data_IF_621704647615
#
_entry.id   IF_621704647615
#
_cell.length_a   1.000
_cell.length_b   1.000
_cell.length_c   1.000
_cell.angle_alpha   90.00
_cell.angle_beta   90.00
_cell.angle_gamma   90.00
#
_symmetry.space_group_name_H-M   'P 1'
#
loop_
_entity.id
_entity.type
_entity.pdbx_description
1 polymer ?
#
# COMPACT_ATOMS: atom_id res chain seq x y z
N UNK A 1 -1.91 -26.11 -27.96
CA UNK A 1 -2.56 -25.71 -27.45
C UNK A 1 -3.78 -26.35 -27.33
N UNK A 2 -4.70 -26.33 -25.84
CA UNK A 2 -5.69 -27.04 -26.09
C UNK A 2 -6.55 -25.75 -26.01
N UNK A 3 -8.20 -25.63 -26.41
CA UNK A 3 -8.80 -24.58 -26.69
C UNK A 3 -9.57 -24.68 -25.10
N UNK A 4 -9.99 -23.38 -25.18
CA UNK A 4 -10.65 -23.10 -23.51
C UNK A 4 -11.96 -23.09 -23.88
N UNK A 5 -12.84 -23.40 -23.35
CA UNK A 5 -14.03 -23.59 -23.67
C UNK A 5 -14.86 -23.02 -22.72
N UNK A 6 -14.38 -22.47 -21.31
CA UNK A 6 -15.10 -21.57 -20.68
C UNK A 6 -14.09 -21.04 -19.65
N UNK A 7 -14.01 -20.08 -19.02
CA UNK A 7 -13.70 -19.25 -18.35
C UNK A 7 -14.38 -18.45 -16.91
N UNK A 8 -13.80 -18.96 -15.47
CA UNK A 8 -15.10 -18.77 -14.46
C UNK A 8 -14.30 -18.19 -13.49
N UNK A 9 -14.48 -17.37 -12.96
CA UNK A 9 -14.09 -17.17 -11.22
C UNK A 9 -14.87 -17.42 -9.78
N UNK A 10 -13.40 -17.97 -9.02
CA UNK A 10 -14.45 -19.21 -7.84
C UNK A 10 -13.53 -17.92 -6.42
N UNK A 11 -15.00 -17.77 -5.89
CA UNK A 11 -14.44 -17.23 -4.50
C UNK A 11 -14.76 -15.86 -4.82
N UNK A 12 -15.59 -14.85 -5.82
CA UNK A 12 -16.48 -13.67 -5.70
C UNK A 12 -17.65 -14.13 -5.68
N UNK A 13 -18.51 -13.15 -5.60
CA UNK A 13 -19.92 -12.82 -5.80
C UNK A 13 -20.16 -12.45 -7.65
N UNK A 14 -20.80 -13.28 -8.12
CA UNK A 14 -21.61 -13.52 -9.43
C UNK A 14 -21.80 -12.33 -10.31
N UNK A 15 -22.12 -10.99 -9.10
CA UNK A 15 -22.06 -9.55 -9.71
C UNK A 15 -21.03 -8.82 -9.97
N UNK A 16 -19.75 -9.63 -9.68
CA UNK A 16 -18.08 -8.50 -9.47
C UNK A 16 -17.82 -9.54 -11.24
N UNK A 17 -17.77 -10.72 -11.46
CA UNK A 17 -17.59 -11.69 -12.63
C UNK A 17 -17.65 -10.39 -14.00
N UNK A 18 -18.45 -9.97 -14.32
CA UNK A 18 -18.95 -9.49 -15.40
C UNK A 18 -17.45 -8.21 -15.47
N UNK A 19 -17.29 -7.52 -14.63
CA UNK A 19 -16.18 -6.57 -14.05
C UNK A 19 -14.74 -7.46 -14.29
N UNK A 20 -14.25 -8.22 -14.39
CA UNK A 20 -13.44 -9.03 -14.06
C UNK A 20 -12.86 -9.74 -15.60
N UNK A 21 -13.88 -10.26 -16.27
CA UNK A 21 -13.90 -11.02 -17.66
C UNK A 21 -13.10 -9.90 -19.06
N UNK A 22 -12.85 -8.11 -18.83
CA UNK A 22 -12.65 -7.83 -19.68
C UNK A 22 -11.13 -7.74 -19.18
N UNK A 23 -10.47 -7.83 -17.97
CA UNK A 23 -8.91 -7.89 -17.65
C UNK A 23 -8.49 -8.85 -18.47
N UNK A 24 -9.49 -10.35 -18.70
CA UNK A 24 -8.54 -11.32 -19.33
C UNK A 24 -8.34 -11.14 -20.58
N UNK A 25 -6.58 -11.83 -20.96
CA UNK A 25 -6.64 -12.10 -22.26
C UNK A 25 -7.21 -13.24 -22.54
N UNK A 26 -6.98 -14.63 -22.00
CA UNK A 26 -7.50 -16.04 -22.11
C UNK A 26 -9.24 -15.64 -22.01
N UNK A 27 -9.76 -15.93 -23.45
CA UNK A 27 -11.02 -16.52 -23.48
C UNK A 27 -11.69 -17.23 -24.15
N UNK A 28 -12.82 -17.38 -23.80
CA UNK A 28 -13.30 -18.88 -24.49
C UNK A 28 -13.13 -18.67 -26.01
N UNK A 29 -12.92 -19.81 -26.59
CA UNK A 29 -12.59 -20.24 -28.42
C UNK A 29 -10.99 -19.79 -28.33
N UNK A 30 -10.57 -19.25 -27.48
CA UNK A 30 -8.87 -18.93 -27.47
C UNK A 30 -7.95 -20.13 -27.31
N UNK A 31 -6.96 -20.20 -27.08
CA UNK A 31 -5.97 -21.57 -27.09
C UNK A 31 -5.26 -21.28 -25.32
N UNK A 32 -5.22 -22.15 -24.86
CA UNK A 32 -4.31 -21.50 -23.35
C UNK A 32 -2.91 -22.00 -23.47
N UNK A 33 -2.47 -20.27 -22.64
CA UNK A 33 -1.12 -20.38 -23.09
C UNK A 33 -0.62 -19.80 -21.91
N UNK A 34 0.47 -20.24 -21.27
CA UNK A 34 1.07 -20.02 -20.26
C UNK A 34 1.44 -18.05 -19.87
N UNK A 35 1.50 -17.77 -21.00
CA UNK A 35 1.68 -16.47 -20.93
C UNK A 35 0.63 -15.39 -20.78
N UNK A 36 -0.32 -16.27 -21.37
CA UNK A 36 -2.39 -15.26 -21.01
C UNK A 36 -2.19 -15.78 -19.76
N UNK A 37 -1.98 -16.31 -18.91
CA UNK A 37 -2.29 -16.78 -17.95
C UNK A 37 -1.57 -15.92 -16.79
N UNK A 38 -0.23 -15.89 -17.16
CA UNK A 38 0.76 -14.84 -16.32
C UNK A 38 0.11 -13.30 -16.34
N UNK A 39 -0.35 -13.44 -17.81
CA UNK A 39 -1.12 -11.65 -17.53
C UNK A 39 -2.55 -11.46 -17.06
N UNK A 40 -3.40 -12.06 -17.01
CA UNK A 40 -4.42 -12.76 -16.27
C UNK A 40 -4.28 -12.49 -15.11
N UNK A 41 -3.46 -13.24 -14.34
CA UNK A 41 -2.98 -12.71 -12.83
C UNK A 41 -2.28 -11.53 -12.44
N UNK A 42 -1.58 -11.28 -13.57
CA UNK A 42 -1.36 -9.29 -13.27
C UNK A 42 -2.08 -8.73 -13.42
N UNK A 43 -2.82 -8.86 -14.80
CA UNK A 43 -4.08 -7.93 -14.53
C UNK A 43 -5.52 -7.79 -13.27
N UNK A 44 -5.88 -9.19 -13.10
CA UNK A 44 -6.74 -9.02 -11.49
C UNK A 44 -5.74 -8.60 -10.18
N UNK A 45 -4.42 -8.64 -10.01
CA UNK A 45 -3.58 -8.53 -8.85
C UNK A 45 -3.70 -6.80 -9.15
N UNK A 46 -3.53 -6.46 -10.46
CA UNK A 46 -3.29 -5.23 -10.36
C UNK A 46 -4.81 -4.13 -9.81
N UNK A 47 -6.32 -4.73 -10.14
CA UNK A 47 -6.65 -4.43 -8.88
C UNK A 47 -6.62 -3.98 -7.58
N UNK A 48 -5.89 -4.86 -6.89
CA UNK A 48 -5.54 -4.49 -5.75
C UNK A 48 -6.45 -5.19 -4.59
N UNK A 49 -7.94 -5.71 -5.09
CA UNK A 49 -8.39 -6.39 -4.21
C UNK A 49 -8.41 -7.83 -3.59
N UNK A 50 -7.66 -8.21 -4.05
CA UNK A 50 -7.07 -9.84 -4.43
C UNK A 50 -5.95 -9.91 -3.28
N UNK A 51 -5.76 -10.68 -2.07
CA UNK A 51 -4.76 -11.25 -1.25
C UNK A 51 -4.32 -12.76 -2.09
N UNK A 52 -5.25 -13.29 -3.06
CA UNK A 52 -4.77 -14.50 -3.65
C UNK A 52 -5.33 -14.58 -4.92
N UNK A 53 -5.18 -15.05 -6.08
CA UNK A 53 -5.22 -15.38 -7.78
C UNK A 53 -4.27 -16.47 -7.65
N UNK A 54 -5.51 -17.73 -8.15
CA UNK A 54 -4.70 -19.15 -8.63
C UNK A 54 -5.81 -19.64 -9.57
N UNK A 55 -4.76 -19.44 -10.60
CA UNK A 55 -5.49 -20.37 -11.90
C UNK A 55 -5.58 -21.70 -11.57
N UNK A 56 -6.62 -22.38 -12.30
CA UNK A 56 -6.89 -23.49 -12.32
C UNK A 56 -7.62 -24.59 -13.29
N UNK A 57 -7.20 -25.15 -14.00
CA UNK A 57 -7.12 -26.84 -15.23
C UNK A 57 -8.40 -27.17 -15.29
N UNK A 58 -9.22 -27.17 -16.03
CA UNK A 58 -9.97 -28.55 -15.69
C UNK A 58 -10.18 -29.28 -16.92
N UNK A 59 -9.14 -30.27 -17.11
CA UNK A 59 -10.07 -31.17 -18.98
C UNK A 59 -11.56 -31.62 -19.01
N UNK A 60 -12.13 -31.06 -19.79
CA UNK A 60 -13.35 -31.44 -20.26
C UNK A 60 -13.35 -32.14 -21.77
N UNK A 61 -14.29 -32.92 -21.99
CA UNK A 61 -14.27 -33.23 -23.64
C UNK A 61 -14.14 -32.30 -24.76
N UNK A 62 -15.01 -30.99 -24.56
CA UNK A 62 -14.57 -30.30 -25.64
C UNK A 62 -13.41 -29.49 -25.40
N UNK A 63 -12.42 -29.42 -24.49
CA UNK A 63 -11.54 -28.38 -24.25
C UNK A 63 -10.72 -28.50 -22.83
N UNK A 64 -10.59 -26.98 -22.36
CA UNK A 64 -10.19 -26.75 -21.26
C UNK A 64 -10.89 -25.54 -20.37
N UNK A 65 -11.74 -26.23 -19.48
CA UNK A 65 -12.24 -24.94 -18.46
C UNK A 65 -11.33 -23.95 -17.31
N UNK A 66 -10.80 -23.13 -17.22
CA UNK A 66 -10.10 -22.34 -17.06
C UNK A 66 -11.04 -21.70 -15.72
N UNK A 67 -10.23 -21.91 -14.64
CA UNK A 67 -10.56 -21.23 -13.50
C UNK A 67 -10.23 -20.43 -12.59
N UNK A 68 -10.27 -19.13 -12.02
CA UNK A 68 -9.49 -18.82 -11.41
C UNK A 68 -10.24 -18.26 -10.04
N UNK A 69 -9.68 -18.78 -9.43
CA UNK A 69 -9.85 -19.01 -7.57
C UNK A 69 -9.40 -17.94 -7.12
N UNK A 70 -10.00 -16.83 -6.49
CA UNK A 70 -9.78 -15.10 -6.12
C UNK A 70 -10.37 -15.51 -4.74
N UNK A 71 -9.31 -14.48 -3.43
CA UNK A 71 -9.33 -14.30 -2.25
C UNK A 71 -9.82 -12.98 -2.15
N UNK A 72 -10.87 -12.33 -1.55
CA UNK A 72 -11.20 -11.07 -1.48
C UNK A 72 -10.39 -10.53 -0.42
N UNK A 73 -9.71 -9.77 -0.61
CA UNK A 73 -9.05 -8.83 0.89
C UNK A 73 -9.91 -8.51 1.51
N UNK A 74 -9.90 -8.72 3.57
CA UNK A 74 -10.97 -7.91 4.48
C UNK A 74 -11.25 -6.53 4.20
N UNK A 75 -13.10 -6.66 4.46
CA UNK A 75 -13.41 -5.43 4.30
C UNK A 75 -12.81 -4.52 5.25
N UNK A 76 -12.31 -3.19 5.11
CA UNK A 76 -11.99 -2.44 5.75
C UNK A 76 -13.32 -1.33 6.60
N UNK A 77 -13.61 -1.59 7.83
CA UNK A 77 -14.89 -0.23 8.44
C UNK A 77 -13.84 1.05 9.06
N UNK A 78 -12.57 0.64 9.74
CA UNK A 78 -11.99 1.70 10.28
C UNK A 78 -10.74 1.96 9.80
N UNK A 79 -10.20 3.48 9.67
CA UNK A 79 -8.76 3.48 9.54
C UNK A 79 -8.16 4.29 10.43
N UNK A 80 -7.11 3.70 11.51
CA UNK A 80 -6.00 4.11 12.39
C UNK A 80 -5.06 4.27 12.30
N UNK A 81 -4.42 5.05 12.37
CA UNK A 81 -3.06 5.77 12.28
C UNK A 81 -2.03 6.03 13.34
N UNK A 82 -0.82 5.29 13.63
CA UNK A 82 -0.90 5.90 15.30
C UNK A 82 1.03 6.19 14.55
N UNK A 83 1.92 6.78 15.54
CA UNK A 83 3.22 7.64 15.76
C UNK A 83 3.02 8.98 14.50
N UNK A 84 2.29 9.37 13.99
CA UNK A 84 1.29 11.02 13.49
C UNK A 84 1.20 12.11 14.88
N UNK A 85 2.44 12.41 15.05
CA UNK A 85 2.18 13.60 15.80
C UNK A 85 2.48 15.20 14.86
N UNK A 86 2.69 15.13 13.92
CA UNK A 86 2.80 16.16 12.85
C UNK A 86 1.10 16.28 12.40
N UNK A 87 0.74 15.78 11.74
CA UNK A 87 -0.66 15.84 11.36
C UNK A 87 -1.76 15.03 12.13
N UNK A 88 -2.89 15.51 11.92
CA UNK A 88 -3.96 14.75 12.80
C UNK A 88 -4.72 13.35 12.32
N UNK A 89 -4.85 12.62 12.73
CA UNK A 89 -5.69 11.52 12.46
C UNK A 89 -6.91 11.61 11.16
N UNK A 90 -7.57 12.84 11.77
CA UNK A 90 -8.54 13.12 11.36
C UNK A 90 -8.53 13.62 9.59
N UNK A 91 -7.02 14.55 9.75
CA UNK A 91 -6.64 15.12 8.31
C UNK A 91 -5.69 13.97 7.42
N UNK A 92 -5.11 12.71 7.85
CA UNK A 92 -4.56 11.90 7.40
C UNK A 92 -5.65 10.80 7.00
N UNK A 93 -6.65 10.71 7.38
CA UNK A 93 -8.04 9.52 7.02
C UNK A 93 -8.59 10.31 5.65
N UNK A 94 -8.35 12.15 5.60
CA UNK A 94 -8.89 12.91 4.39
C UNK A 94 -8.31 12.44 2.94
N UNK A 95 -6.97 12.42 3.29
CA UNK A 95 -5.93 12.27 2.31
C UNK A 95 -6.28 10.53 1.91
N UNK A 96 -6.31 9.67 2.85
CA UNK A 96 -6.66 8.07 2.20
C UNK A 96 -7.89 8.44 1.44
N UNK A 97 -8.85 8.87 2.14
CA UNK A 97 -9.97 8.96 1.69
C UNK A 97 -10.73 7.18 1.20
N UNK A 98 -10.65 6.65 1.94
CA UNK A 98 -11.14 4.92 1.65
C UNK A 98 -12.47 4.87 2.03
N UNK A 99 -13.09 4.37 1.41
CA UNK A 99 -14.86 4.18 1.73
C UNK A 99 -15.08 3.50 2.39
N UNK A 100 -15.88 3.95 3.86
CA UNK A 100 -15.98 3.21 4.79
C UNK A 100 -16.64 1.71 4.35
N UNK A 101 -16.30 0.66 4.61
CA UNK A 101 -17.28 -0.75 4.16
C UNK A 101 -16.61 -1.36 2.92
N UNK A 102 -15.97 -0.83 2.76
CA UNK A 102 -15.65 -1.16 1.06
C UNK A 102 -13.99 -2.34 1.57
N UNK A 103 -14.18 -2.92 0.66
CA UNK A 103 -13.08 -3.92 0.15
C UNK A 103 -11.79 -3.42 0.17
N UNK A 104 -10.28 -3.61 0.90
CA UNK A 104 -9.32 -3.47 0.59
C UNK A 104 -8.66 -3.50 -0.48
N UNK A 105 -8.52 -1.97 -0.66
CA UNK A 105 -7.46 -2.13 -1.94
C UNK A 105 -6.03 -2.04 -2.07
N UNK A 106 -5.09 -2.82 -1.67
CA UNK A 106 -3.73 -2.47 -1.72
C UNK A 106 -3.13 -1.34 -2.50
N UNK A 107 -3.22 -1.41 -4.12
CA UNK A 107 -3.10 -0.44 -4.80
C UNK A 107 -3.44 1.04 -4.43
N UNK A 108 -5.01 1.22 -4.39
CA UNK A 108 -4.63 2.70 -3.58
C UNK A 108 -4.10 2.70 -2.26
N UNK A 109 -3.96 1.80 -1.75
CA UNK A 109 -3.74 2.08 0.02
C UNK A 109 -2.22 2.52 -0.44
N UNK A 110 -1.44 2.15 -1.24
CA UNK A 110 -0.40 2.37 -1.19
C UNK A 110 -0.09 4.17 -2.16
N UNK A 111 -0.67 4.18 -3.31
CA UNK A 111 -0.49 5.11 -3.69
C UNK A 111 -1.22 6.60 -2.41
N UNK A 112 -1.50 6.35 -1.83
CA UNK A 112 -2.30 7.41 -0.42
C UNK A 112 -1.36 7.50 0.22
N UNK A 113 -0.46 6.55 1.31
CA UNK A 113 0.63 6.49 1.55
C UNK A 113 1.98 7.14 1.25
N UNK A 114 2.13 6.97 -0.42
CA UNK A 114 2.96 8.20 -0.64
C UNK A 114 2.51 9.27 -1.19
N UNK A 115 1.07 9.72 -1.00
CA UNK A 115 0.64 11.16 -0.98
C UNK A 115 0.65 11.41 0.51
N UNK A 116 0.47 10.51 1.72
CA UNK A 116 1.19 11.47 2.91
C UNK A 116 2.82 11.31 3.06
N UNK A 117 3.59 10.53 2.71
CA UNK A 117 4.90 10.64 2.91
C UNK A 117 5.03 11.76 2.05
N UNK A 118 4.82 11.78 0.99
CA UNK A 118 4.74 13.19 0.46
C UNK A 118 4.72 14.95 0.69
N UNK A 119 3.79 14.58 1.39
CA UNK A 119 3.45 15.32 2.60
C UNK A 119 4.31 16.12 3.48
N UNK A 120 4.89 14.82 4.46
CA UNK A 120 5.70 14.82 5.31
C UNK A 120 7.10 15.67 4.35
N UNK A 121 7.49 15.38 3.23
CA UNK A 121 8.69 15.64 2.81
C UNK A 121 8.53 17.47 2.13
N UNK A 122 7.35 17.51 1.90
CA UNK A 122 7.08 19.22 1.35
C UNK A 122 7.37 19.90 2.45
N UNK A 123 6.93 19.28 3.83
CA UNK A 123 7.02 20.21 5.50
C UNK A 123 8.78 19.96 5.48
N UNK A 124 9.35 19.04 4.90
CA UNK A 124 10.66 19.23 5.85
C UNK A 124 11.08 18.25 6.35
N UNK A 125 9.74 17.07 6.29
CA UNK A 125 10.04 15.91 7.61
C UNK A 125 10.75 14.26 6.52
N UNK A 126 12.15 14.78 6.10
CA UNK A 126 12.51 13.42 5.45
C UNK A 126 13.13 12.32 5.82
N UNK A 127 12.51 11.79 6.83
CA UNK A 127 13.01 11.09 7.55
C UNK A 127 11.62 10.38 7.28
N UNK A 128 10.33 10.54 7.23
CA UNK A 128 9.31 9.94 6.91
C UNK A 128 8.93 8.94 6.22
N UNK A 129 8.79 7.65 7.17
CA UNK A 129 8.56 5.89 6.87
C UNK A 129 7.08 5.33 7.19
N UNK A 130 6.50 4.83 6.51
CA UNK A 130 5.84 3.70 6.61
C UNK A 130 5.51 2.54 6.89
N UNK A 131 6.16 2.21 8.52
CA UNK A 131 7.33 0.87 8.40
C UNK A 131 5.90 -0.53 8.27
N UNK A 132 5.28 0.27 8.89
CA UNK A 132 4.04 -1.22 8.93
C UNK A 132 2.26 -0.76 8.48
N UNK A 133 1.39 -1.48 7.71
CA UNK A 133 -0.10 -1.25 7.61
C UNK A 133 -0.49 -2.75 7.71
N UNK A 134 -1.47 -3.03 8.93
CA UNK A 134 -2.17 -4.36 8.83
C UNK A 134 -3.51 -4.14 8.90
N UNK A 135 -4.23 -4.51 8.40
CA UNK A 135 -5.97 -5.26 8.75
C UNK A 135 -6.23 -6.11 10.19
N UNK A 136 -6.46 -5.54 10.49
CA UNK A 136 -7.30 -6.35 12.19
C UNK A 136 -8.52 -7.20 11.29
N UNK A 137 -8.95 -8.74 12.59
CA UNK A 137 -10.02 -8.99 12.02
C UNK A 137 -11.47 -8.12 11.93
N UNK A 138 -11.37 -7.21 13.11
CA UNK A 138 -12.83 -6.74 12.90
C UNK A 138 -12.43 -5.69 12.22
N UNK A 139 -11.59 -5.27 10.99
CA UNK A 139 -11.76 -4.24 9.57
C UNK A 139 -11.34 -3.03 10.07
N UNK A 140 -10.28 -3.18 10.94
CA UNK A 140 -9.55 -2.16 10.95
C UNK A 140 -7.83 -1.34 10.49
N UNK A 141 -8.21 -0.77 9.66
CA UNK A 141 -6.41 -0.74 8.71
C UNK A 141 -5.78 -0.26 9.73
N UNK A 142 -4.45 -0.62 10.63
CA UNK A 142 -3.52 0.33 11.25
C UNK A 142 -2.36 0.94 10.07
N UNK A 143 -2.16 2.12 9.96
CA UNK A 143 -0.80 2.49 9.34
C UNK A 143 -0.32 3.48 10.66
N UNK A 144 1.29 2.71 10.79
CA UNK A 144 1.81 3.23 11.26
C UNK A 144 3.10 4.12 10.56
N UNK A 145 3.16 5.07 11.29
CA UNK A 145 4.00 6.25 10.51
C UNK A 145 4.98 6.37 11.66
N UNK A 146 6.66 6.81 11.03
CA UNK A 146 7.39 7.09 11.41
C UNK A 146 7.52 8.31 10.54
N UNK A 147 7.80 9.52 11.95
CA UNK A 147 8.15 10.20 11.38
C UNK A 147 9.51 10.98 11.08
N UNK A 148 10.48 9.62 11.89
CA UNK A 148 11.69 10.07 11.44
C UNK A 148 12.33 10.54 12.62
N UNK A 149 11.97 10.25 13.97
CA UNK A 149 12.21 10.91 15.47
C UNK A 149 13.78 11.22 15.36
N UNK A 150 14.39 12.37 16.20
CA UNK A 150 15.80 12.51 16.39
C UNK A 150 16.05 11.74 18.08
N UNK A 151 16.58 10.18 17.98
CA UNK A 151 16.73 9.44 18.62
C UNK A 151 18.57 9.88 19.68
N UNK A 152 19.18 10.34 18.59
CA UNK A 152 20.39 10.99 18.80
C UNK A 152 20.79 12.19 18.08
N UNK A 153 21.14 13.15 18.47
CA UNK A 153 22.20 14.38 17.92
C UNK A 153 23.18 14.27 17.68
N UNK A 154 23.79 14.00 16.19
CA UNK A 154 25.34 13.63 15.86
C UNK A 154 25.67 14.50 15.10
N UNK A 155 26.36 15.18 15.53
CA UNK A 155 27.28 16.40 14.62
C UNK A 155 28.88 15.80 13.89
N UNK A 156 28.77 15.19 12.56
CA UNK A 156 29.53 14.79 12.24
C UNK A 156 30.19 15.95 11.60
N UNK A 157 31.90 15.66 11.54
CA UNK A 157 32.70 16.87 10.95
C UNK A 157 32.93 17.95 11.81
N UNK A 158 32.31 18.46 12.97
CA UNK A 158 32.22 19.22 13.98
C UNK A 158 33.87 18.81 14.81
N UNK A 159 34.51 19.05 15.54
CA UNK A 159 35.69 19.09 16.53
C UNK A 159 35.48 19.70 17.76
N UNK A 160 35.68 19.57 18.67
CA UNK A 160 35.96 19.97 20.21
C UNK A 160 34.66 20.21 20.45
N UNK A 161 34.86 21.36 20.99
CA UNK A 161 33.50 22.19 21.88
C UNK A 161 33.01 22.58 21.52
N UNK A 162 32.50 22.76 20.23
CA UNK A 162 31.92 23.65 19.52
C UNK A 162 30.23 22.72 18.98
N UNK A 163 30.66 21.73 19.26
CA UNK A 163 29.40 20.59 19.23
C UNK A 163 28.43 21.18 20.37
N UNK A 164 28.56 21.21 21.46
CA UNK A 164 27.77 21.64 22.38
C UNK A 164 27.34 22.89 22.79
N UNK A 165 27.74 24.01 21.97
CA UNK A 165 27.13 25.16 21.37
C UNK A 165 26.19 24.96 20.18
N UNK A 166 26.74 24.34 19.33
CA UNK A 166 25.46 24.06 17.93
C UNK A 166 24.38 23.32 18.66
N UNK A 167 24.71 22.19 19.55
CA UNK A 167 23.56 21.29 19.68
C UNK A 167 22.08 22.11 20.53
N UNK A 168 23.10 23.38 21.20
CA UNK A 168 21.98 24.62 22.01
C UNK A 168 21.12 25.36 21.32
N UNK A 169 22.01 25.71 20.12
CA UNK A 169 21.03 26.57 18.97
C UNK A 169 20.51 25.47 18.11
N UNK A 170 20.30 24.49 18.07
CA UNK A 170 19.09 23.81 17.18
C UNK A 170 17.79 23.82 17.61
N UNK A 171 16.70 23.90 16.86
CA UNK A 171 15.50 24.18 17.46
C UNK A 171 14.67 22.95 17.45
N UNK A 172 15.51 21.76 17.20
CA UNK A 172 14.31 20.39 17.84
C UNK A 172 15.13 19.89 18.94
N UNK A 173 14.41 18.99 19.49
CA UNK A 173 14.99 18.19 20.67
C UNK A 173 15.01 16.83 20.58
N UNK A 174 15.74 15.72 20.77
CA UNK A 174 15.61 14.62 20.64
C UNK A 174 14.34 13.89 21.22
N UNK A 175 13.66 13.20 19.96
CA UNK A 175 12.50 12.34 20.46
C UNK A 175 11.55 13.29 19.49
N UNK A 176 11.95 14.17 18.55
CA UNK A 176 10.79 15.22 17.67
C UNK A 176 10.98 14.60 16.97
N UNK A 177 10.30 14.56 15.56
CA UNK A 177 10.56 14.62 14.39
C UNK A 177 11.46 15.05 13.58
N UNK A 178 12.24 14.87 12.81
CA UNK A 178 13.20 15.37 12.19
C UNK A 178 12.83 16.46 11.05
N UNK A 179 13.27 17.52 10.75
CA UNK A 179 12.61 18.31 10.07
C UNK A 179 14.43 19.12 9.17
N UNK A 180 14.29 18.89 7.86
CA UNK A 180 15.53 19.68 7.32
C UNK A 180 15.64 21.24 6.99
N UNK A 181 14.07 22.04 7.10
CA UNK A 181 14.05 23.37 7.58
C UNK A 181 14.13 23.62 8.52
N UNK A 182 13.98 23.03 9.37
CA UNK A 182 14.24 24.00 10.67
C UNK A 182 15.59 23.64 11.04
N UNK A 183 16.50 22.22 10.93
CA UNK A 183 18.07 21.88 10.65
C UNK A 183 18.57 22.85 10.31
N UNK A 184 18.63 23.24 8.76
CA UNK A 184 19.06 24.23 8.29
C UNK A 184 18.68 25.32 8.91
N UNK A 185 17.71 26.38 9.24
CA UNK A 185 17.83 27.43 9.99
C UNK A 185 18.39 27.69 11.47
N UNK A 186 18.50 26.22 11.97
CA UNK A 186 19.14 26.38 12.99
C UNK A 186 20.82 25.99 12.99
N UNK A 187 21.27 25.85 12.09
CA UNK A 187 23.00 25.93 11.77
C UNK A 187 23.61 27.00 10.72
N UNK A 188 22.91 27.82 10.46
CA UNK A 188 23.07 28.86 9.89
C UNK A 188 23.82 30.04 10.88
#
# INVERSE_FOLDING_TARGET
>A
GKTITAVDFKGVPGEVKPKLYPLLQSKPGGVVSAESVRNDVASLGSTGVFSQISPSFSEIPEGVQLDYKLVSNPVVHHVEFTGNTIFTDEYLRNIMNIPQDSVLNFVLVNQKIHEIENMYLKQGYILVSVPDVQVTPDGTLHITISEGKIENIVLVGNEKTKDKVILRELRFKKGQPFNKFLASRSME
#
